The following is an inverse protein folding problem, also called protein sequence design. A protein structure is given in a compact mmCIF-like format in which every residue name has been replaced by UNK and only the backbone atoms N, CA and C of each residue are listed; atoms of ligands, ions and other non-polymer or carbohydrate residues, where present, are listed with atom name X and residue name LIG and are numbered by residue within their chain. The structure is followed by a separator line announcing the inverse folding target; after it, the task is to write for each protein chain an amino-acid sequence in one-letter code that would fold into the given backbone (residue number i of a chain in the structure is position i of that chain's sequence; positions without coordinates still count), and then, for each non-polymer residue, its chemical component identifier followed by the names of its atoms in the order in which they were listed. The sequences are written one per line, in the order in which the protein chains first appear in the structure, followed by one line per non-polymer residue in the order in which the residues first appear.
data_IF_443065938432
#
_entry.id   IF_443065938432
#
_cell.length_a   1.000
_cell.length_b   1.000
_cell.length_c   1.000
_cell.angle_alpha   90.00
_cell.angle_beta   90.00
_cell.angle_gamma   90.00
#
_symmetry.space_group_name_H-M   'P 1'
#
loop_
_entity.id
_entity.type
_entity.pdbx_description
1 polymer ?
#
# COMPACT_ATOMS: atom_id res chain seq x y z
N UNK A 1 11.70 2.22 17.68
CA UNK A 1 10.23 1.97 17.38
C UNK A 1 10.02 3.45 18.51
N UNK A 2 10.30 2.93 20.07
CA UNK A 2 9.98 3.84 21.18
C UNK A 2 11.14 5.66 20.92
N UNK A 3 11.97 5.47 20.49
CA UNK A 3 13.10 6.25 20.39
C UNK A 3 12.31 7.60 19.37
N UNK A 4 12.14 6.89 18.16
CA UNK A 4 11.79 7.38 17.27
C UNK A 4 10.75 8.49 17.30
N UNK A 5 9.49 7.45 18.32
CA UNK A 5 8.10 7.63 18.48
C UNK A 5 8.05 8.96 19.57
N UNK A 6 9.13 9.16 20.45
CA UNK A 6 9.56 9.73 21.40
C UNK A 6 9.85 11.30 20.61
N UNK A 7 11.16 10.78 19.93
CA UNK A 7 11.49 11.98 19.16
C UNK A 7 10.33 12.91 18.40
N UNK A 8 9.45 12.22 18.30
CA UNK A 8 8.15 12.78 17.29
C UNK A 8 7.39 13.54 17.58
N UNK A 9 7.00 13.08 18.92
CA UNK A 9 6.61 13.50 19.98
C UNK A 9 6.82 15.05 20.51
N UNK A 10 8.28 14.89 20.83
CA UNK A 10 8.75 16.12 21.70
C UNK A 10 9.08 17.11 20.53
N UNK A 11 9.49 16.48 19.48
CA UNK A 11 9.87 17.61 18.06
C UNK A 11 8.40 18.42 17.15
N UNK A 12 7.72 17.63 17.02
CA UNK A 12 6.87 18.19 16.41
C UNK A 12 5.48 18.76 16.96
N UNK A 13 5.75 20.12 16.42
CA UNK A 13 4.51 20.65 17.32
C UNK A 13 3.51 20.63 16.30
N UNK A 14 2.41 20.22 17.10
CA UNK A 14 1.20 21.06 16.34
C UNK A 14 0.85 21.59 16.52
N UNK A 15 0.03 22.90 15.32
CA UNK A 15 -0.25 24.14 15.12
C UNK A 15 -1.96 23.89 16.30
N UNK A 16 -2.04 24.79 17.17
CA UNK A 16 -3.50 25.34 17.61
C UNK A 16 -4.33 25.75 15.98
N UNK A 17 -5.70 25.04 16.42
CA UNK A 17 -6.49 25.15 14.97
C UNK A 17 -6.64 26.32 14.60
N UNK A 18 -6.50 27.91 15.32
CA UNK A 18 -6.42 28.49 14.87
C UNK A 18 -5.47 29.53 14.60
N UNK A 19 -4.26 28.94 14.58
CA UNK A 19 -3.00 29.36 14.13
C UNK A 19 -3.14 28.69 12.72
N UNK A 20 -3.35 27.27 12.65
CA UNK A 20 -3.34 26.93 11.20
C UNK A 20 -4.38 27.20 10.69
N UNK A 21 -5.49 27.17 10.41
CA UNK A 21 -6.38 28.14 10.04
C UNK A 21 -5.54 29.49 9.44
N UNK A 22 -4.88 30.36 10.38
CA UNK A 22 -4.19 31.65 9.72
C UNK A 22 -3.64 30.95 8.90
N UNK A 23 -2.43 30.29 9.04
CA UNK A 23 -1.55 30.11 8.12
C UNK A 23 -2.14 29.32 6.74
N UNK A 24 -3.16 28.63 6.49
CA UNK A 24 -3.88 28.28 5.63
C UNK A 24 -4.91 29.13 4.90
N UNK A 25 -5.11 30.25 5.64
CA UNK A 25 -6.30 30.93 5.20
C UNK A 25 -7.53 30.64 5.16
N UNK A 26 -7.69 29.69 5.77
CA UNK A 26 -9.14 28.68 6.23
C UNK A 26 -10.22 30.16 6.98
N UNK A 27 -10.97 30.20 6.44
CA UNK A 27 -12.25 31.28 7.34
C UNK A 27 -12.88 30.42 7.97
N UNK A 28 -13.69 31.35 9.09
CA UNK A 28 -14.85 30.32 9.59
C UNK A 28 -15.82 30.12 9.09
N UNK A 29 -16.08 30.75 7.59
CA UNK A 29 -17.11 30.57 6.81
C UNK A 29 -16.88 28.65 6.00
N UNK A 30 -15.69 28.73 5.69
CA UNK A 30 -14.93 27.39 5.94
C UNK A 30 -15.00 26.30 6.84
N UNK A 31 -14.80 26.55 7.72
CA UNK A 31 -15.10 25.38 9.15
C UNK A 31 -16.83 25.65 9.07
N UNK A 32 -17.83 26.11 8.93
CA UNK A 32 -19.23 26.19 9.16
C UNK A 32 -19.53 25.96 7.87
N UNK A 33 -18.55 25.82 6.76
CA UNK A 33 -19.40 24.52 5.86
C UNK A 33 -18.84 23.09 5.63
N UNK A 34 -18.05 23.01 7.03
CA UNK A 34 -17.50 21.59 7.24
C UNK A 34 -19.26 20.70 7.43
N UNK A 35 -19.94 20.50 6.74
CA UNK A 35 -21.20 20.05 6.84
C UNK A 35 -21.11 18.10 7.29
N UNK A 36 -21.90 17.78 8.12
CA UNK A 36 -21.87 16.50 8.68
C UNK A 36 -21.46 15.41 7.78
N UNK A 37 -20.63 14.92 8.21
CA UNK A 37 -19.34 13.69 7.62
C UNK A 37 -20.34 12.86 6.55
N UNK A 38 -21.91 12.11 6.50
CA UNK A 38 -22.84 11.78 5.93
C UNK A 38 -23.31 12.46 4.66
N UNK A 39 -23.16 13.87 4.86
CA UNK A 39 -23.16 14.93 3.70
C UNK A 39 -22.21 14.70 2.62
N UNK A 40 -20.81 14.67 3.35
CA UNK A 40 -19.76 14.96 2.92
C UNK A 40 -19.28 13.54 1.87
N UNK A 41 -19.60 12.15 2.08
CA UNK A 41 -19.87 11.20 1.70
C UNK A 41 -20.70 10.58 0.91
N UNK A 42 -21.92 11.80 0.67
CA UNK A 42 -23.10 11.61 -0.56
C UNK A 42 -22.42 12.65 -1.22
N UNK A 43 -21.68 13.54 -1.18
CA UNK A 43 -21.61 14.48 -2.47
C UNK A 43 -19.71 13.98 -2.61
N UNK A 44 -19.19 13.19 -2.05
CA UNK A 44 -18.02 12.61 -2.49
C UNK A 44 -17.82 12.09 -4.02
N UNK A 45 -17.13 12.76 -4.67
CA UNK A 45 -16.70 12.65 -6.48
C UNK A 45 -16.53 10.95 -6.97
N UNK A 46 -16.75 10.45 -8.16
CA UNK A 46 -17.06 9.23 -8.14
C UNK A 46 -15.41 8.64 -7.88
N UNK A 47 -14.56 9.21 -8.56
CA UNK A 47 -13.27 8.64 -8.07
C UNK A 47 -13.03 8.52 -6.73
N UNK A 48 -13.51 8.82 -5.54
CA UNK A 48 -13.29 8.66 -4.37
C UNK A 48 -14.01 6.60 -4.14
N UNK A 49 -14.86 6.64 -4.24
CA UNK A 49 -15.72 5.59 -4.80
C UNK A 49 -14.87 4.00 -5.06
N UNK A 50 -14.49 4.72 -6.28
CA UNK A 50 -13.61 3.88 -6.93
C UNK A 50 -12.53 3.54 -6.43
N UNK A 51 -11.96 4.61 -5.89
CA UNK A 51 -10.37 4.08 -5.39
C UNK A 51 -10.76 3.29 -4.09
N UNK A 52 -11.44 3.87 -3.13
CA UNK A 52 -11.89 3.35 -1.96
C UNK A 52 -12.21 1.45 -2.12
N UNK A 53 -13.03 1.41 -3.10
CA UNK A 53 -13.29 0.14 -3.59
C UNK A 53 -12.58 -0.86 -4.12
N UNK A 54 -11.81 0.13 -4.64
CA UNK A 54 -10.42 -0.66 -5.22
C UNK A 54 -9.14 -0.85 -3.81
N UNK A 55 -8.93 -0.45 -3.07
CA UNK A 55 -8.09 -0.20 -2.05
C UNK A 55 -8.77 -1.28 -1.16
N UNK A 56 -9.89 -0.96 -0.65
CA UNK A 56 -10.45 -2.00 -0.06
C UNK A 56 -9.83 -3.83 -0.26
N UNK A 57 -10.11 -3.98 -1.59
CA UNK A 57 -9.29 -5.53 -2.83
C UNK A 57 -8.38 -5.78 -2.52
N UNK A 58 -7.07 -4.38 -2.38
CA UNK A 58 -5.68 -4.09 -2.68
C UNK A 58 -5.30 -4.63 -0.87
N UNK A 59 -6.10 -4.08 -0.19
CA UNK A 59 -5.43 -4.46 1.88
C UNK A 59 -5.75 -5.85 1.87
N UNK A 60 -7.14 -6.33 1.34
CA UNK A 60 -7.57 -7.88 1.58
C UNK A 60 -6.41 -8.49 1.22
N UNK A 61 -5.91 -8.42 -0.36
CA UNK A 61 -4.46 -9.48 -0.77
C UNK A 61 -3.58 -9.00 0.16
N UNK A 62 -3.30 -8.30 0.66
CA UNK A 62 -1.91 -8.28 1.22
C UNK A 62 -2.06 -8.67 2.44
N UNK A 63 -3.32 -8.40 3.35
CA UNK A 63 -3.26 -8.86 4.46
C UNK A 63 -3.02 -10.51 4.62
N UNK A 64 -4.05 -10.98 3.40
CA UNK A 64 -3.79 -12.48 2.95
C UNK A 64 -2.35 -13.13 2.81
N UNK A 65 -1.77 -12.26 2.12
CA UNK A 65 0.13 -12.23 1.95
C UNK A 65 0.98 -12.69 2.91
N UNK A 66 0.99 -11.25 4.30
CA UNK A 66 1.34 -11.43 5.35
C UNK A 66 1.07 -12.14 6.10
N UNK A 67 -0.63 -12.96 5.95
CA UNK A 67 -0.81 -14.13 6.93
C UNK A 67 -0.68 -15.56 6.70
N UNK A 68 -0.32 -15.55 5.47
CA UNK A 68 -0.81 -17.31 4.71
C UNK A 68 0.93 -17.20 3.63
N UNK A 69 1.81 -16.24 3.58
CA UNK A 69 2.92 -16.36 2.52
C UNK A 69 3.92 -17.82 3.51
N UNK A 70 4.23 -17.18 4.60
CA UNK A 70 4.62 -18.36 5.07
C UNK A 70 4.58 -20.03 4.86
N UNK A 71 3.35 -20.37 5.20
CA UNK A 71 2.67 -21.67 5.00
C UNK A 71 2.29 -22.22 3.66
N UNK A 72 2.29 -21.15 3.00
CA UNK A 72 2.06 -21.42 1.42
C UNK A 72 3.29 -21.67 0.42
N UNK A 73 4.69 -21.20 0.90
CA UNK A 73 5.82 -21.27 0.70
C UNK A 73 6.20 -22.72 1.27
N UNK A 74 6.00 -22.98 2.20
CA UNK A 74 6.47 -23.95 3.11
C UNK A 74 5.46 -25.02 2.16
N UNK A 75 4.61 -25.43 2.51
CA UNK A 75 3.75 -26.48 1.73
C UNK A 75 4.30 -26.45 -0.01
N UNK A 76 4.45 -25.25 -0.68
CA UNK A 76 4.69 -25.20 -2.07
C UNK A 76 6.36 -25.89 -2.51
N UNK A 77 7.32 -25.12 -1.65
CA UNK A 77 8.43 -25.33 -1.99
C UNK A 77 9.44 -26.84 -0.77
N UNK A 78 8.73 -26.69 0.07
CA UNK A 78 9.58 -27.56 1.13
C UNK A 78 8.45 -28.84 1.28
N UNK A 79 7.37 -28.54 0.77
CA UNK A 79 6.21 -29.90 0.81
C UNK A 79 5.56 -29.95 2.37
N UNK A 80 5.90 -29.18 3.28
CA UNK A 80 5.10 -29.28 4.46
C UNK A 80 4.37 -28.29 5.33
N UNK A 81 3.55 -28.72 5.70
CA UNK A 81 2.14 -28.21 6.69
C UNK A 81 2.81 -28.27 8.19
N UNK A 82 3.50 -29.14 8.53
CA UNK A 82 3.85 -28.95 10.17
C UNK A 82 4.86 -27.61 10.15
N UNK A 83 4.27 -27.06 10.95
CA UNK A 83 4.76 -25.73 11.74
C UNK A 83 6.04 -26.05 12.52
N UNK A 84 5.79 -27.28 13.02
CA UNK A 84 7.21 -27.42 14.10
C UNK A 84 8.17 -28.13 12.88
N UNK A 85 8.18 -28.12 11.83
CA UNK A 85 9.10 -28.73 10.87
C UNK A 85 10.33 -28.38 10.92
N UNK A 86 11.65 -28.23 9.97
CA UNK A 86 12.85 -27.75 10.09
C UNK A 86 12.44 -27.13 8.82
N UNK A 87 11.49 -27.52 7.57
CA UNK A 87 10.83 -27.01 5.92
C UNK A 87 10.52 -25.82 6.47
N UNK A 88 9.42 -25.65 7.80
CA UNK A 88 8.51 -25.21 7.94
C UNK A 88 9.23 -23.54 8.25
N UNK A 89 9.94 -23.45 9.39
CA UNK A 89 11.42 -23.11 10.23
C UNK A 89 11.73 -22.01 8.54
N UNK A 90 12.23 -22.87 7.38
CA UNK A 90 13.24 -22.44 6.46
C UNK A 90 12.60 -21.55 5.60
N UNK A 91 11.10 -21.92 5.68
CA UNK A 91 9.85 -20.93 4.35
C UNK A 91 9.40 -19.79 5.44
N UNK A 92 9.62 -19.54 6.36
CA UNK A 92 9.39 -18.21 7.22
C UNK A 92 10.74 -17.84 7.00
N UNK A 93 11.91 -17.94 7.55
CA UNK A 93 12.96 -17.28 7.50
C UNK A 93 12.77 -16.42 5.74
N UNK A 94 12.71 -17.86 4.48
CA UNK A 94 13.40 -17.24 3.45
C UNK A 94 11.83 -15.95 3.03
N UNK A 95 10.55 -16.25 3.70
CA UNK A 95 9.81 -15.62 3.68
C UNK A 95 9.90 -13.81 4.02
N UNK A 96 10.86 -13.90 4.95
CA UNK A 96 11.48 -12.93 5.33
C UNK A 96 12.68 -12.24 4.35
N UNK A 97 13.19 -12.96 3.30
CA UNK A 97 13.65 -12.59 2.21
C UNK A 97 13.42 -11.90 1.48
N UNK A 98 11.70 -12.34 1.34
CA UNK A 98 11.29 -12.10 -0.10
C UNK A 98 10.51 -11.04 0.29
N UNK A 99 10.31 -10.46 1.55
CA UNK A 99 9.83 -9.23 2.31
C UNK A 99 10.83 -7.89 1.94
N UNK A 100 11.91 -8.55 2.40
CA UNK A 100 13.08 -7.25 1.62
C UNK A 100 13.21 -7.07 0.48
N UNK A 101 13.13 -8.27 -0.46
CA UNK A 101 13.13 -7.57 -1.86
C UNK A 101 11.80 -7.25 -2.72
N UNK A 102 10.30 -7.66 -1.66
CA UNK A 102 9.40 -6.44 -1.92
C UNK A 102 9.78 -4.89 -1.94
N UNK A 103 10.28 -4.96 -0.37
CA UNK A 103 10.73 -3.44 0.01
C UNK A 103 11.05 -2.82 -0.82
N UNK A 104 12.54 -3.47 -1.27
CA UNK A 104 13.04 -2.86 -2.31
C UNK A 104 12.69 -2.36 -3.49
N UNK A 105 12.22 -3.12 -3.91
CA UNK A 105 11.30 -3.25 -5.50
C UNK A 105 10.27 -2.22 -5.71
N UNK A 106 9.41 -2.14 -4.17
CA UNK A 106 8.34 -0.78 -3.70
C UNK A 106 9.08 0.31 -3.92
N UNK A 107 10.37 1.08 -3.16
CA UNK A 107 11.12 1.69 -3.13
C UNK A 107 11.51 2.04 -4.50
N UNK A 108 12.26 1.49 -5.36
CA UNK A 108 12.53 1.82 -7.06
C UNK A 108 11.39 1.96 -7.76
N UNK A 109 10.54 1.03 -7.26
CA UNK A 109 9.11 1.26 -8.02
C UNK A 109 8.49 2.93 -7.33
N UNK A 110 8.60 3.76 -6.97
CA UNK A 110 7.77 4.29 -6.04
C UNK A 110 8.58 5.76 -6.86
N UNK A 111 10.23 5.63 -7.32
CA UNK A 111 10.70 6.46 -8.11
C UNK A 111 10.54 6.67 -9.34
N UNK A 112 9.92 5.54 -10.32
CA UNK A 112 9.29 5.40 -11.90
C UNK A 112 8.17 6.78 -11.42
N UNK A 113 7.40 5.99 -10.85
CA UNK A 113 5.71 6.12 -10.06
C UNK A 113 6.02 8.14 -10.23
N UNK A 114 6.94 8.67 -9.28
CA UNK A 114 6.97 9.85 -9.00
C UNK A 114 7.46 10.69 -10.08
N UNK A 115 7.82 9.84 -11.27
CA UNK A 115 8.29 10.60 -12.60
C UNK A 115 7.08 10.68 -13.77
N UNK A 116 6.27 10.05 -13.55
CA UNK A 116 4.94 9.65 -13.86
C UNK A 116 3.62 10.89 -13.94
N UNK A 117 3.24 12.07 -15.30
CA UNK A 117 2.67 13.17 -15.46
C UNK A 117 1.32 12.87 -15.12
N UNK A 118 0.44 13.87 -13.82
CA UNK A 118 -0.96 13.18 -13.77
C UNK A 118 -1.89 12.79 -14.35
N UNK A 119 -1.84 13.57 -15.52
CA UNK A 119 -2.91 12.26 -16.45
C UNK A 119 -2.67 10.92 -16.55
N UNK A 120 -1.31 10.57 -16.36
CA UNK A 120 -1.32 9.41 -16.00
C UNK A 120 -1.44 8.60 -15.03
N UNK A 121 -1.62 8.92 -13.94
CA UNK A 121 -1.51 8.83 -12.36
C UNK A 121 -2.30 7.30 -12.49
N UNK A 122 -3.84 7.64 -12.96
CA UNK A 122 -4.57 6.16 -13.09
C UNK A 122 -4.25 4.87 -13.75
N UNK A 123 -3.44 5.53 -15.14
CA UNK A 123 -2.91 3.82 -15.84
C UNK A 123 -1.81 3.52 -14.99
N UNK A 124 -0.81 4.25 -14.71
CA UNK A 124 -0.15 4.11 -13.17
C UNK A 124 -0.10 3.01 -12.42
N UNK A 125 -1.40 3.77 -11.71
CA UNK A 125 -1.94 2.81 -10.28
C UNK A 125 -2.15 1.60 -10.89
N UNK A 126 -3.23 1.19 -11.91
CA UNK A 126 -3.73 0.15 -12.81
C UNK A 126 -2.76 -0.86 -13.24
N UNK A 127 -1.85 -0.42 -13.95
CA UNK A 127 -0.63 -0.86 -13.84
C UNK A 127 -0.06 -1.64 -12.83
N UNK A 128 0.56 -0.89 -11.77
CA UNK A 128 1.11 -1.62 -10.74
C UNK A 128 0.58 -2.41 -10.39
N UNK A 129 -1.43 -2.61 -10.24
CA UNK A 129 -2.07 -3.33 -9.23
C UNK A 129 -1.89 -4.73 -10.26
N UNK A 130 -2.08 -5.17 -11.78
CA UNK A 130 -2.17 -5.58 -12.81
C UNK A 130 -0.87 -6.08 -12.39
N UNK A 131 0.71 -5.35 -12.45
CA UNK A 131 2.03 -6.37 -12.48
C UNK A 131 1.75 -7.06 -11.10
N UNK A 132 1.69 -6.79 -9.93
CA UNK A 132 1.31 -7.64 -8.32
C UNK A 132 0.19 -8.43 -8.54
N UNK A 133 -0.98 -8.46 -9.42
CA UNK A 133 -1.76 -9.58 -9.60
C UNK A 133 -1.24 -10.81 -10.13
N UNK A 134 0.09 -10.43 -11.59
CA UNK A 134 0.52 -11.08 -12.00
C UNK A 134 1.29 -12.08 -10.95
N UNK A 135 2.12 -11.44 -10.11
CA UNK A 135 3.12 -11.44 -9.01
C UNK A 135 2.20 -12.50 -8.25
N UNK A 136 1.36 -12.19 -7.44
CA UNK A 136 0.49 -13.06 -6.57
C UNK A 136 -0.41 -14.68 -7.23
N UNK A 137 -0.31 -14.17 -8.91
CA UNK A 137 -1.45 -15.69 -9.21
C UNK A 137 0.17 -16.51 -9.71
N UNK A 138 1.58 -15.85 -9.85
CA UNK A 138 2.48 -16.45 -10.13
C UNK A 138 3.16 -17.47 -8.88
N UNK A 139 3.04 -17.13 -7.45
CA UNK A 139 3.29 -17.91 -6.66
C UNK A 139 2.79 -18.95 -6.47
N UNK A 140 1.39 -19.58 -6.74
CA UNK A 140 0.63 -20.68 -6.54
C UNK A 140 1.66 -21.43 -7.73
N UNK A 141 1.96 -21.24 -9.12
CA UNK A 141 2.79 -22.12 -9.76
C UNK A 141 4.65 -22.44 -9.84
N UNK A 142 4.86 -21.06 -8.77
CA UNK A 142 6.27 -21.36 -8.49
C UNK A 142 6.61 -22.42 -7.59
N UNK A 143 7.54 -23.45 -7.78
CA UNK A 143 8.01 -24.44 -6.60
C UNK A 143 9.26 -23.86 -6.13
N UNK A 144 10.06 -23.39 -6.77
CA UNK A 144 11.58 -22.92 -6.56
C UNK A 144 11.95 -21.67 -5.78
N UNK A 145 12.29 -21.90 -4.78
CA UNK A 145 12.62 -20.19 -3.81
C UNK A 145 13.09 -19.36 -4.02
N UNK A 146 14.52 -19.27 -5.22
CA UNK A 146 15.10 -18.61 -5.67
C UNK A 146 14.28 -18.04 -7.18
N UNK A 147 12.80 -18.51 -7.63
CA UNK A 147 12.05 -18.07 -8.55
C UNK A 147 10.75 -17.23 -7.93
N UNK A 148 10.50 -17.55 -6.48
CA UNK A 148 9.73 -16.62 -5.78
C UNK A 148 9.85 -15.35 -5.71
N UNK A 149 11.43 -14.39 -5.84
CA UNK A 149 12.40 -13.51 -6.10
C UNK A 149 11.26 -12.66 -7.33
N UNK A 150 11.32 -13.14 -7.96
CA UNK A 150 10.76 -12.33 -9.06
C UNK A 150 9.22 -12.09 -8.61
N UNK A 151 8.73 -13.08 -8.42
CA UNK A 151 6.98 -12.94 -8.39
C UNK A 151 7.11 -11.90 -6.65
N UNK A 152 7.80 -11.87 -5.81
CA UNK A 152 7.93 -10.58 -4.74
C UNK A 152 8.51 -9.35 -5.26
N UNK A 153 9.24 -9.32 -6.52
CA UNK A 153 9.07 -7.85 -7.03
C UNK A 153 7.98 -7.38 -7.90
N UNK A 154 7.35 -8.37 -8.09
CA UNK A 154 6.11 -8.06 -8.89
C UNK A 154 5.35 -7.12 -7.90
N UNK A 155 4.72 -7.97 -6.44
CA UNK A 155 3.72 -7.74 -5.57
C UNK A 155 4.36 -6.57 -4.92
N UNK A 156 5.77 -6.15 -4.91
CA UNK A 156 6.46 -4.76 -4.41
C UNK A 156 5.96 -3.83 -5.39
N UNK A 157 5.81 -4.13 -6.96
CA UNK A 157 4.93 -2.86 -7.59
C UNK A 157 3.70 -2.36 -7.49
N UNK A 158 3.00 -3.55 -6.98
CA UNK A 158 2.07 -3.42 -6.31
C UNK A 158 1.32 -2.61 -5.14
N UNK A 159 2.62 -2.86 -4.75
CA UNK A 159 2.31 -2.46 -2.94
C UNK A 159 3.25 -0.92 -3.10
N UNK A 160 3.84 0.06 -3.83
CA UNK A 160 4.25 1.11 -4.02
C UNK A 160 2.94 1.64 -4.86
N UNK A 161 2.51 1.13 -5.99
CA UNK A 161 1.39 1.80 -6.62
C UNK A 161 -0.12 1.90 -5.57
N UNK A 162 -0.64 0.91 -4.72
CA UNK A 162 -1.62 1.65 -3.95
C UNK A 162 -1.21 2.32 -3.09
N UNK A 163 0.01 2.51 -2.83
CA UNK A 163 0.23 3.49 -1.72
C UNK A 163 0.34 5.18 -2.29
N UNK A 164 0.94 5.02 -3.31
CA UNK A 164 1.61 6.10 -3.98
C UNK A 164 0.10 7.32 -4.85
N UNK A 165 -0.53 6.73 -5.33
CA UNK A 165 -1.61 7.12 -5.82
C UNK A 165 -2.90 7.33 -6.07
N UNK A 166 -3.65 6.36 -4.85
CA UNK A 166 -4.68 6.42 -4.20
C UNK A 166 -5.82 8.01 -4.02
N UNK A 167 -4.60 8.26 -3.06
CA UNK A 167 -5.09 10.07 -2.15
C UNK A 167 -4.71 11.05 -3.87
N UNK A 168 -3.56 10.97 -4.47
CA UNK A 168 -3.47 11.82 -5.34
C UNK A 168 -4.55 12.07 -6.14
N UNK A 169 -4.84 10.82 -6.68
CA UNK A 169 -6.47 10.93 -7.61
C UNK A 169 -7.26 11.51 -7.08
N UNK A 170 -7.48 11.01 -5.78
CA UNK A 170 -8.70 11.51 -4.46
C UNK A 170 -8.45 12.95 -4.78
N UNK A 171 -7.51 13.79 -4.69
CA UNK A 171 -7.38 15.01 -4.14
C UNK A 171 -7.13 15.97 -5.74
N UNK A 172 -6.98 15.44 -6.71
CA UNK A 172 -7.07 15.82 -7.70
C UNK A 172 -8.52 16.07 -8.55
N UNK A 173 -9.61 14.55 -7.80
CA UNK A 173 -10.57 15.22 -8.19
C UNK A 173 -11.46 16.07 -7.49
N UNK A 174 -10.94 16.31 -6.17
CA UNK A 174 -11.64 17.27 -5.36
C UNK A 174 -11.29 18.81 -5.97
N UNK A 175 -9.80 18.94 -6.94
CA UNK A 175 -9.63 20.40 -6.94
C UNK A 175 -10.13 20.59 -8.53
N UNK A 176 -10.81 19.71 -9.06
CA UNK A 176 -11.34 20.16 -10.74
C UNK A 176 -12.91 20.27 -10.62
#
# INVERSE_FOLDING_TARGET
LIVTSLFTVFRVHEYDPATYAKYHGITEEDNAKGGNWFTLLKHAPKAFWTVTLVQFFCWFAFQYLWTYSAGAIAKNVWNTTDATSAGYQAAGNWYGVLAAVQSIAAVIWSYVLAKVPNKYHKVGYAGSLLLGALGFISVFFIHSEGALIVSYILIGIAWAGMNTYPLTIVTNALSG
#
